data_IF_125587602369
#
_entry.id   IF_125587602369
#
_cell.length_a   1.000
_cell.length_b   1.000
_cell.length_c   1.000
_cell.angle_alpha   90.00
_cell.angle_beta   90.00
_cell.angle_gamma   90.00
#
_symmetry.space_group_name_H-M   'P 1'
#
loop_
_entity.id
_entity.type
_entity.pdbx_description
1 polymer ?
#
# COMPACT_ATOMS: atom_id res chain seq x y z
N UNK A 1 43.51 -50.21 33.42
CA UNK A 1 43.72 -48.84 31.94
C UNK A 1 42.67 -49.28 31.32
N UNK A 2 41.15 -48.71 30.86
CA UNK A 2 40.25 -48.61 30.42
C UNK A 2 39.55 -47.39 30.33
N UNK A 3 40.20 -47.02 28.83
CA UNK A 3 39.61 -45.48 28.72
C UNK A 3 38.40 -45.68 27.78
N UNK A 4 37.54 -45.06 28.49
CA UNK A 4 36.29 -44.70 28.47
C UNK A 4 35.95 -43.89 26.88
N UNK A 5 36.34 -44.10 25.66
CA UNK A 5 35.50 -43.26 24.58
C UNK A 5 33.98 -42.67 24.64
N UNK A 6 34.21 -41.35 24.82
CA UNK A 6 32.56 -40.97 24.93
C UNK A 6 33.48 -40.28 23.52
N UNK A 7 32.47 -40.34 22.68
CA UNK A 7 32.06 -39.60 21.29
C UNK A 7 30.38 -39.00 21.24
N UNK A 8 30.91 -37.70 21.66
CA UNK A 8 29.57 -36.87 21.55
C UNK A 8 29.06 -37.08 20.22
N UNK A 9 27.70 -36.60 20.05
CA UNK A 9 26.73 -36.90 18.79
C UNK A 9 27.02 -35.38 18.58
N UNK A 10 27.59 -35.12 17.25
CA UNK A 10 27.52 -34.23 16.52
C UNK A 10 26.26 -33.34 16.27
N UNK A 11 26.27 -32.23 16.63
CA UNK A 11 25.09 -31.61 16.72
C UNK A 11 25.15 -30.93 15.05
N UNK A 12 24.38 -31.25 14.43
CA UNK A 12 24.05 -30.81 12.80
C UNK A 12 23.27 -29.47 12.88
N UNK A 13 24.13 -28.68 12.17
CA UNK A 13 23.07 -27.47 12.35
C UNK A 13 22.05 -27.55 11.24
N UNK A 14 20.87 -27.54 11.42
CA UNK A 14 19.84 -27.37 10.76
C UNK A 14 19.60 -26.06 10.46
N UNK A 15 20.07 -25.42 9.21
CA UNK A 15 19.99 -23.76 9.12
C UNK A 15 18.07 -24.33 8.73
N UNK A 16 17.51 -23.24 9.05
CA UNK A 16 15.98 -23.10 8.79
C UNK A 16 15.76 -22.79 7.17
N UNK A 17 15.29 -24.05 6.58
CA UNK A 17 15.07 -24.29 4.81
C UNK A 17 13.59 -24.49 5.02
N UNK A 18 12.99 -23.41 4.91
CA UNK A 18 11.70 -23.90 5.39
C UNK A 18 11.30 -24.73 4.19
N UNK A 19 11.09 -25.83 4.00
CA UNK A 19 10.50 -27.17 3.39
C UNK A 19 9.39 -27.43 4.08
N UNK A 20 8.39 -26.76 3.41
CA UNK A 20 6.74 -26.90 4.18
C UNK A 20 6.25 -25.76 4.69
N UNK A 21 5.19 -25.85 4.00
CA UNK A 21 4.15 -24.47 4.34
C UNK A 21 4.41 -24.25 6.00
N UNK A 22 4.48 -23.33 6.29
CA UNK A 22 4.52 -22.65 7.65
C UNK A 22 3.38 -22.41 8.50
N UNK A 23 3.86 -22.86 9.43
CA UNK A 23 2.02 -22.27 10.37
C UNK A 23 1.39 -21.36 10.25
N UNK A 24 -0.09 -21.40 10.20
CA UNK A 24 -1.18 -20.83 9.27
C UNK A 24 -1.35 -18.98 10.13
N UNK A 25 -0.99 -18.05 9.79
CA UNK A 25 -0.88 -16.80 11.02
C UNK A 25 -2.24 -16.92 11.65
N UNK A 26 -1.80 -16.95 12.70
CA UNK A 26 -2.65 -16.82 14.35
C UNK A 26 -3.95 -15.55 13.80
N UNK A 27 -3.58 -14.55 13.11
CA UNK A 27 -4.23 -13.42 12.59
C UNK A 27 -5.00 -13.82 11.21
N UNK A 28 -6.24 -13.72 11.26
CA UNK A 28 -6.88 -14.11 10.01
C UNK A 28 -6.44 -13.19 9.16
N UNK A 29 -7.33 -13.33 7.97
CA UNK A 29 -6.99 -12.66 7.02
C UNK A 29 -6.35 -11.10 6.72
N UNK A 30 -4.81 -11.10 7.50
CA UNK A 30 -4.62 -10.04 7.70
C UNK A 30 -3.83 -9.40 6.18
N UNK A 31 -4.46 -8.11 5.76
CA UNK A 31 -3.86 -6.95 4.80
C UNK A 31 -2.74 -7.77 4.45
N UNK A 32 -2.13 -8.18 3.64
CA UNK A 32 -0.57 -8.37 3.43
C UNK A 32 0.39 -7.04 3.48
N UNK A 33 1.35 -6.98 4.04
CA UNK A 33 2.17 -5.76 4.13
C UNK A 33 2.19 -4.58 2.74
N UNK A 34 2.15 -5.52 1.61
CA UNK A 34 2.08 -4.96 0.47
C UNK A 34 0.42 -3.99 0.21
N UNK A 35 -0.38 -4.82 0.76
CA UNK A 35 -1.76 -3.76 0.55
C UNK A 35 -1.73 -2.23 1.99
N UNK A 36 -1.05 -2.69 3.19
CA UNK A 36 -0.81 -2.04 4.14
C UNK A 36 -0.17 -0.50 3.53
N UNK A 37 1.27 -1.01 2.97
CA UNK A 37 1.84 0.16 2.37
C UNK A 37 1.51 0.77 1.18
N UNK A 38 0.52 0.16 0.31
CA UNK A 38 -0.46 0.55 -0.71
C UNK A 38 -1.41 1.83 -0.23
N UNK A 39 -2.43 0.85 0.84
CA UNK A 39 -2.99 1.85 1.36
C UNK A 39 -2.67 3.14 2.09
N UNK A 40 -1.02 3.27 2.81
CA UNK A 40 -0.38 4.68 2.68
C UNK A 40 -0.29 5.14 2.00
N UNK A 41 -0.12 5.22 1.03
CA UNK A 41 0.14 5.54 -0.17
C UNK A 41 -0.91 5.91 -1.18
N UNK A 42 -1.87 5.34 -1.28
CA UNK A 42 -3.47 6.28 -1.34
C UNK A 42 -3.79 6.83 -0.59
N UNK A 43 -3.97 6.83 0.34
CA UNK A 43 -4.09 8.01 1.89
C UNK A 43 -3.41 9.26 1.68
N UNK A 44 -2.14 9.07 1.17
CA UNK A 44 -0.90 9.92 0.81
C UNK A 44 -1.73 11.34 -0.12
N UNK A 45 -1.77 10.15 -1.36
CA UNK A 45 -2.08 10.71 -2.37
C UNK A 45 -3.63 11.86 -2.48
N UNK A 46 -4.60 11.24 -1.96
CA UNK A 46 -5.86 11.88 -1.65
C UNK A 46 -5.75 13.26 -0.66
N UNK A 47 -4.79 13.51 0.60
CA UNK A 47 -4.43 14.28 0.98
C UNK A 47 -3.68 15.22 0.25
N UNK A 48 -2.79 14.45 -0.66
CA UNK A 48 -2.24 15.95 -1.36
C UNK A 48 -3.15 16.49 -2.65
N UNK A 49 -4.27 15.97 -2.98
CA UNK A 49 -5.71 16.10 -3.83
C UNK A 49 -6.10 17.31 -3.12
N UNK A 50 -7.14 17.00 -1.60
CA UNK A 50 -7.53 18.08 -1.25
C UNK A 50 -6.84 19.13 -0.88
N UNK A 51 -5.26 18.98 -0.33
CA UNK A 51 -4.55 20.06 0.08
C UNK A 51 -4.69 21.53 -1.03
N UNK A 52 -4.27 20.46 -2.29
CA UNK A 52 -3.96 21.25 -3.64
C UNK A 52 -5.31 21.91 -4.14
N UNK A 53 -6.37 21.54 -4.33
CA UNK A 53 -7.55 22.20 -4.71
C UNK A 53 -8.00 23.61 -3.90
N UNK A 54 -6.97 23.59 -2.56
CA UNK A 54 -7.32 24.85 -1.82
C UNK A 54 -6.48 26.36 -2.39
N UNK A 55 -6.20 25.87 -3.77
CA UNK A 55 -5.64 26.83 -4.60
C UNK A 55 -5.99 27.09 -5.64
N UNK A 56 -7.31 26.72 -5.78
CA UNK A 56 -8.38 27.42 -6.64
C UNK A 56 -9.00 28.35 -6.16
N UNK A 57 -9.05 29.43 -6.61
CA UNK A 57 -9.76 30.59 -6.25
C UNK A 57 -11.34 30.88 -6.14
N UNK A 58 -11.82 30.08 -6.99
CA UNK A 58 -13.35 30.19 -7.51
C UNK A 58 -14.34 29.34 -6.12
N UNK A 59 -14.37 29.40 -5.98
CA UNK A 59 -15.05 28.59 -4.80
C UNK A 59 -16.14 27.59 -5.01
N UNK A 60 -16.65 27.51 -6.50
CA UNK A 60 -17.83 26.87 -6.32
C UNK A 60 -17.27 25.48 -7.09
N UNK A 61 -16.16 25.50 -8.14
CA UNK A 61 -15.45 25.05 -8.31
C UNK A 61 -13.90 24.15 -7.73
N UNK A 62 -13.90 24.98 -6.63
CA UNK A 62 -13.35 24.19 -5.66
C UNK A 62 -13.96 23.35 -4.61
N UNK A 63 -15.06 24.01 -4.73
CA UNK A 63 -16.16 22.23 -3.95
C UNK A 63 -16.14 21.62 -4.71
N UNK A 64 -16.52 21.59 -6.09
CA UNK A 64 -16.70 20.52 -7.15
C UNK A 64 -15.96 19.62 -7.36
N UNK A 65 -14.47 20.27 -7.37
CA UNK A 65 -13.40 19.69 -7.11
C UNK A 65 -12.74 18.24 -6.52
N UNK A 66 -13.08 19.35 -5.15
CA UNK A 66 -13.13 18.18 -4.10
C UNK A 66 -14.19 17.29 -4.01
N UNK A 67 -15.39 17.39 -3.96
CA UNK A 67 -16.69 16.48 -4.49
C UNK A 67 -15.94 15.29 -5.43
N UNK A 68 -15.93 15.62 -6.53
CA UNK A 68 -15.00 14.93 -7.58
C UNK A 68 -14.26 13.86 -7.09
N UNK A 69 -12.91 14.47 -6.74
CA UNK A 69 -11.74 13.68 -5.52
C UNK A 69 -12.40 12.90 -5.07
N UNK A 70 -13.46 13.09 -3.71
CA UNK A 70 -14.36 12.22 -2.67
C UNK A 70 -14.63 10.68 -3.72
N UNK A 71 -15.73 11.34 -4.75
CA UNK A 71 -16.18 10.10 -5.42
C UNK A 71 -15.31 9.41 -6.33
N UNK A 72 -14.47 9.46 -6.19
CA UNK A 72 -13.34 9.06 -7.31
C UNK A 72 -12.90 7.71 -6.30
N UNK A 73 -12.43 8.72 -5.31
CA UNK A 73 -11.86 7.17 -4.04
C UNK A 73 -12.66 6.30 -3.65
N UNK A 74 -14.43 7.25 -3.24
CA UNK A 74 -15.15 5.80 -2.50
C UNK A 74 -15.60 5.19 -3.50
N UNK A 75 -15.73 5.55 -5.01
CA UNK A 75 -16.28 4.69 -6.09
C UNK A 75 -15.00 3.04 -6.03
N UNK A 76 -13.97 3.41 -5.61
CA UNK A 76 -12.87 1.72 -5.84
C UNK A 76 -12.21 1.89 -4.71
N UNK A 77 -12.79 1.93 -3.30
CA UNK A 77 -12.91 1.35 -1.91
C UNK A 77 -13.15 -0.18 -1.65
N UNK A 78 -13.72 -0.41 -2.58
CA UNK A 78 -13.92 -2.15 -3.00
C UNK A 78 -13.31 -2.96 -3.36
N UNK A 79 -11.68 -1.97 -4.28
CA UNK A 79 -10.77 -2.81 -4.97
C UNK A 79 -10.08 -3.67 -3.64
N UNK A 80 -9.74 -4.81 -3.82
CA UNK A 80 -8.82 -5.31 -3.30
C UNK A 80 -7.97 -6.50 -3.78
N UNK A 81 -7.69 -6.21 -5.09
CA UNK A 81 -6.28 -6.24 -6.35
C UNK A 81 -5.24 -5.36 -5.71
N UNK A 82 -4.19 -5.93 -5.33
CA UNK A 82 -3.33 -5.47 -5.51
C UNK A 82 -2.56 -4.39 -6.79
N UNK A 83 -2.66 -5.10 -7.68
CA UNK A 83 -2.05 -4.83 -8.92
C UNK A 83 -2.92 -3.49 -9.49
N UNK A 84 -4.26 -3.71 -9.64
CA UNK A 84 -5.79 -3.26 -9.89
C UNK A 84 -5.51 -1.51 -8.98
N UNK A 85 -5.18 -1.99 -7.74
CA UNK A 85 -4.89 -0.41 -6.79
C UNK A 85 -3.65 0.31 -6.89
N UNK A 86 -2.54 -0.53 -7.84
CA UNK A 86 -1.09 0.13 -8.19
C UNK A 86 -1.76 0.67 -9.69
N UNK A 87 -2.35 0.27 -10.52
CA UNK A 87 -2.64 0.84 -11.77
C UNK A 87 -3.74 2.21 -11.70
N UNK A 88 -4.33 1.93 -10.85
CA UNK A 88 -5.80 3.22 -10.58
C UNK A 88 -5.21 4.50 -9.68
N UNK A 89 -3.81 3.82 -8.45
CA UNK A 89 -3.43 4.99 -8.27
C UNK A 89 -2.07 5.89 -9.09
N UNK A 90 -1.72 4.92 -10.17
CA UNK A 90 -0.93 6.11 -11.09
C UNK A 90 -1.89 6.21 -11.78
N UNK A 91 -2.72 6.13 -12.51
CA UNK A 91 -3.50 7.03 -13.33
C UNK A 91 -4.53 7.85 -12.47
N UNK A 92 -4.32 7.79 -11.47
CA UNK A 92 -5.26 9.03 -10.57
C UNK A 92 -4.26 10.02 -10.42
N UNK A 93 -2.72 9.67 -10.18
CA UNK A 93 -1.57 10.66 -10.32
C UNK A 93 -1.27 11.29 -11.57
N UNK A 94 -1.50 10.65 -12.58
CA UNK A 94 -1.38 11.04 -13.71
C UNK A 94 -2.63 12.07 -14.40
N UNK A 95 -3.88 12.03 -14.10
CA UNK A 95 -4.65 12.81 -14.23
C UNK A 95 -4.73 14.09 -13.72
N UNK A 96 -4.03 13.93 -12.05
CA UNK A 96 -4.28 14.65 -10.94
C UNK A 96 -2.97 16.10 -11.68
N UNK A 97 -1.97 15.15 -12.06
CA UNK A 97 -0.87 16.44 -12.74
C UNK A 97 -0.73 17.00 -13.71
N UNK A 98 -1.92 16.38 -14.40
CA UNK A 98 -2.18 16.80 -15.72
C UNK A 98 -3.32 18.23 -15.12
N UNK A 99 -4.45 18.21 -14.20
CA UNK A 99 -5.27 19.02 -13.75
C UNK A 99 -4.38 20.21 -13.07
N UNK A 100 -3.37 19.37 -12.08
CA UNK A 100 -2.77 20.75 -11.44
C UNK A 100 -2.21 21.79 -12.60
N UNK A 101 -1.18 21.44 -13.82
CA UNK A 101 -1.35 22.27 -14.70
C UNK A 101 -2.17 23.26 -14.97
N UNK A 102 -3.70 23.02 -14.94
CA UNK A 102 -4.76 23.62 -15.51
C UNK A 102 -4.79 24.85 -14.20
N UNK A 103 -5.02 24.44 -12.97
CA UNK A 103 -5.16 24.92 -11.88
C UNK A 103 -3.85 26.35 -11.78
N UNK A 104 -2.66 25.94 -12.27
CA UNK A 104 -1.83 26.62 -11.72
C UNK A 104 -1.63 27.55 -12.89
N UNK A 105 -2.31 27.27 -13.85
CA UNK A 105 -2.60 28.69 -15.15
C UNK A 105 -3.75 29.61 -15.06
N UNK A 106 -4.61 29.50 -13.83
CA UNK A 106 -5.40 29.85 -13.19
C UNK A 106 -5.58 31.14 -12.32
#
# INVERSE_FOLDING_TARGET
>A
MRAILLYLPQAVRQYATTSGQGPRSRLGSVLSLDHFLQRARVLSFYRTIIRSTRRINDSKTREETRLFARQEFERHSHVQDIQHIRYLLSTGKTQWESMERYIDGM
#
